data_IF_602270734191
#
_entry.id   IF_602270734191
#
_cell.length_a   1.000
_cell.length_b   1.000
_cell.length_c   1.000
_cell.angle_alpha   90.00
_cell.angle_beta   90.00
_cell.angle_gamma   90.00
#
_symmetry.space_group_name_H-M   'P 1'
#
loop_
_entity.id
_entity.type
_entity.pdbx_description
1 polymer ?
#
# COMPACT_ATOMS: atom_id res chain seq x y z
N UNK A 1 -13.19 8.21 5.18
CA UNK A 1 -13.29 6.98 4.00
C UNK A 1 -14.25 5.84 4.83
N UNK A 2 -15.37 5.44 4.72
CA UNK A 2 -15.97 4.67 5.33
C UNK A 2 -15.41 2.99 4.43
N UNK A 3 -14.90 1.78 5.28
CA UNK A 3 -14.37 0.45 5.42
C UNK A 3 -14.95 0.26 4.26
N UNK A 4 -16.43 0.08 3.84
CA UNK A 4 -17.16 -0.47 2.62
C UNK A 4 -16.28 0.14 1.53
N UNK A 5 -16.23 1.47 1.14
CA UNK A 5 -15.41 1.87 0.01
C UNK A 5 -14.62 0.97 -0.14
N UNK A 6 -13.24 1.12 0.60
CA UNK A 6 -12.10 0.44 0.28
C UNK A 6 -12.32 -0.97 0.04
N UNK A 7 -13.28 -1.56 0.29
CA UNK A 7 -13.40 -3.10 -0.42
C UNK A 7 -13.83 -3.18 -1.69
N UNK A 8 -15.04 -2.35 -2.13
CA UNK A 8 -15.35 -1.91 -2.98
C UNK A 8 -14.38 -1.56 -4.62
N UNK A 9 -13.17 -0.75 -3.68
CA UNK A 9 -12.10 -0.06 -4.70
C UNK A 9 -11.12 -1.28 -5.32
N UNK A 10 -10.87 -1.95 -3.67
CA UNK A 10 -10.06 -3.40 -3.97
C UNK A 10 -10.35 -4.71 -4.19
N UNK A 11 -11.71 -4.85 -4.55
CA UNK A 11 -12.14 -5.83 -4.86
C UNK A 11 -12.92 -5.86 -6.12
N UNK A 12 -13.61 -4.71 -6.79
CA UNK A 12 -14.19 -4.85 -7.69
C UNK A 12 -13.40 -4.32 -9.09
N UNK A 13 -12.58 -3.02 -8.45
CA UNK A 13 -11.81 -2.42 -10.00
C UNK A 13 -11.18 -3.67 -10.28
N UNK A 14 -10.13 -4.83 -9.71
CA UNK A 14 -9.45 -5.23 -10.23
C UNK A 14 -10.19 -6.64 -11.32
N UNK A 15 -11.10 -6.75 -10.50
CA UNK A 15 -12.27 -8.29 -10.94
C UNK A 15 -12.70 -7.62 -12.17
N UNK A 16 -12.94 -5.87 -12.64
CA UNK A 16 -13.53 -5.71 -14.00
C UNK A 16 -12.28 -5.42 -14.44
N UNK A 17 -11.34 -4.89 -14.24
CA UNK A 17 -10.08 -4.86 -15.20
C UNK A 17 -9.68 -6.00 -16.04
N UNK A 18 -9.77 -7.59 -14.80
CA UNK A 18 -9.82 -8.94 -15.44
C UNK A 18 -10.45 -9.52 -16.25
N UNK A 19 -12.12 -8.83 -16.14
CA UNK A 19 -12.95 -9.44 -16.96
C UNK A 19 -13.08 -8.79 -18.55
N UNK A 20 -12.24 -7.64 -18.28
CA UNK A 20 -11.90 -6.39 -19.80
C UNK A 20 -10.91 -7.43 -20.37
N UNK A 21 -9.85 -7.69 -19.71
CA UNK A 21 -8.52 -8.16 -20.24
C UNK A 21 -8.93 -9.30 -20.90
N UNK A 22 -9.62 -10.57 -20.35
CA UNK A 22 -9.90 -11.73 -20.73
C UNK A 22 -10.75 -11.70 -21.83
N UNK A 23 -11.98 -10.65 -21.58
CA UNK A 23 -13.05 -10.66 -22.83
C UNK A 23 -11.97 -10.15 -24.05
N UNK A 24 -11.47 -8.82 -23.91
CA UNK A 24 -10.06 -8.57 -25.21
C UNK A 24 -9.53 -9.61 -25.72
N UNK A 25 -8.68 -10.11 -24.83
CA UNK A 25 -8.12 -11.83 -25.18
C UNK A 25 -9.06 -12.66 -26.23
N UNK A 26 -9.81 -12.77 -25.52
CA UNK A 26 -10.58 -13.97 -26.15
C UNK A 26 -11.28 -13.47 -27.87
N UNK A 27 -11.43 -12.07 -27.79
CA UNK A 27 -11.76 -11.54 -29.02
C UNK A 27 -10.55 -11.76 -29.99
N UNK A 28 -9.61 -10.96 -29.45
CA UNK A 28 -8.24 -11.61 -30.25
C UNK A 28 -7.57 -13.16 -30.67
N UNK A 29 -7.99 -13.62 -29.77
CA UNK A 29 -8.33 -15.70 -30.28
C UNK A 29 -9.11 -16.13 -30.71
N UNK A 30 -10.33 -15.24 -31.03
CA UNK A 30 -11.15 -15.71 -32.42
C UNK A 30 -10.98 -15.16 -33.59
N UNK A 31 -10.20 -13.98 -33.30
CA UNK A 31 -10.07 -13.30 -34.78
C UNK A 31 -9.41 -14.52 -35.60
N UNK A 32 -9.52 -15.11 -36.77
CA UNK A 32 -8.98 -15.81 -37.51
C UNK A 32 -8.37 -15.02 -38.83
N UNK A 33 -8.80 -14.08 -38.88
CA UNK A 33 -8.91 -12.89 -39.92
C UNK A 33 -6.83 -12.24 -39.62
N UNK A 34 -6.87 -12.47 -38.65
CA UNK A 34 -5.50 -12.12 -38.13
C UNK A 34 -4.08 -12.65 -38.26
N UNK A 35 -3.46 -11.89 -38.94
CA UNK A 35 -2.16 -12.84 -38.63
C UNK A 35 -1.65 -13.05 -37.71
N UNK A 36 -0.50 -14.28 -36.83
CA UNK A 36 -0.23 -14.48 -36.26
C UNK A 36 0.78 -13.62 -35.61
N UNK A 37 1.56 -12.98 -35.92
CA UNK A 37 2.27 -11.69 -35.72
C UNK A 37 1.33 -10.45 -34.93
N UNK A 38 0.39 -10.19 -35.63
CA UNK A 38 -0.49 -9.16 -35.33
C UNK A 38 -1.17 -9.40 -33.69
N UNK A 39 -1.83 -10.90 -33.97
CA UNK A 39 -2.19 -11.36 -32.95
C UNK A 39 -1.28 -11.47 -31.39
N UNK A 40 0.03 -11.96 -31.34
CA UNK A 40 0.34 -11.53 -30.42
C UNK A 40 0.89 -10.08 -30.40
N UNK A 41 1.11 -9.12 -30.86
CA UNK A 41 1.32 -7.56 -30.45
C UNK A 41 -0.14 -7.49 -29.93
N UNK A 42 -1.31 -7.78 -30.39
CA UNK A 42 -2.27 -7.29 -29.34
C UNK A 42 -2.55 -7.75 -27.90
N UNK A 43 -2.28 -9.20 -28.08
CA UNK A 43 -2.06 -9.59 -27.12
C UNK A 43 -1.09 -9.13 -25.87
N UNK A 44 -0.07 -8.52 -26.58
CA UNK A 44 1.47 -7.83 -25.49
C UNK A 44 0.69 -6.50 -25.34
N UNK A 45 -0.25 -6.41 -26.12
CA UNK A 45 -0.61 -4.47 -25.63
C UNK A 45 -2.00 -4.86 -24.47
N UNK A 46 -2.73 -5.48 -24.98
CA UNK A 46 -3.52 -5.94 -23.22
C UNK A 46 -3.21 -6.32 -22.29
N UNK A 47 -1.90 -7.09 -22.27
CA UNK A 47 -1.10 -7.58 -20.91
C UNK A 47 0.07 -6.18 -20.84
N UNK A 48 0.62 -5.78 -21.28
CA UNK A 48 1.92 -4.76 -21.04
C UNK A 48 1.42 -4.21 -19.91
N UNK A 49 0.55 -3.11 -20.20
CA UNK A 49 0.27 -2.42 -18.70
C UNK A 49 -0.10 -2.98 -17.32
N UNK A 50 -0.60 -4.04 -17.66
CA UNK A 50 -0.83 -4.79 -15.92
C UNK A 50 0.35 -5.58 -15.23
N UNK A 51 1.17 -5.77 -16.48
CA UNK A 51 2.02 -6.14 -16.20
C UNK A 51 3.54 -5.45 -15.69
N UNK A 52 3.28 -3.96 -16.51
CA UNK A 52 4.28 -3.14 -16.26
C UNK A 52 4.18 -2.31 -15.23
N UNK A 53 3.01 -1.85 -14.81
CA UNK A 53 2.62 -1.82 -13.43
C UNK A 53 3.01 -2.57 -12.47
N UNK A 54 3.03 -4.09 -12.33
CA UNK A 54 2.91 -5.13 -11.35
C UNK A 54 4.54 -4.99 -11.05
N UNK A 55 5.28 -5.29 -12.23
CA UNK A 55 7.42 -4.79 -12.34
C UNK A 55 7.42 -3.69 -11.52
N UNK A 56 6.70 -2.93 -11.54
CA UNK A 56 6.96 -1.34 -10.66
C UNK A 56 7.39 -1.15 -9.21
N UNK A 57 5.56 -2.04 -9.14
CA UNK A 57 5.47 -1.91 -7.88
C UNK A 57 5.96 -2.63 -7.03
N UNK A 58 7.07 -4.16 -7.91
CA UNK A 58 7.63 -4.76 -7.25
C UNK A 58 9.40 -4.36 -7.24
N UNK A 59 9.48 -3.21 -7.64
CA UNK A 59 10.76 -2.47 -7.94
C UNK A 59 11.07 -1.45 -6.79
N UNK A 60 9.64 -1.11 -6.58
CA UNK A 60 9.70 -0.38 -5.81
C UNK A 60 8.95 -0.33 -4.38
N UNK A 61 9.30 -1.58 -4.44
CA UNK A 61 8.93 -2.40 -2.69
C UNK A 61 10.00 -2.23 -1.99
N UNK A 62 10.49 -1.62 -1.05
CA UNK A 62 11.71 -1.38 -0.24
C UNK A 62 11.06 -2.43 1.02
N UNK A 63 12.15 -3.40 1.30
CA UNK A 63 12.18 -4.31 2.32
C UNK A 63 11.87 -3.74 3.55
N UNK A 64 10.46 -3.84 4.29
CA UNK A 64 10.28 -2.96 5.72
C UNK A 64 11.81 -3.51 6.67
N UNK A 65 12.07 -2.83 7.46
CA UNK A 65 13.55 -2.77 8.24
C UNK A 65 13.08 -3.67 9.40
N UNK A 66 14.12 -4.73 9.01
CA UNK A 66 14.22 -5.90 10.54
C UNK A 66 13.54 -5.43 11.68
N UNK A 67 12.62 -6.12 12.44
CA UNK A 67 12.55 -5.53 13.30
C UNK A 67 14.08 -5.57 14.49
N UNK A 68 14.90 -4.53 14.25
CA UNK A 68 15.67 -3.75 15.54
C UNK A 68 14.49 -3.79 16.83
N UNK A 69 14.45 -4.59 17.69
CA UNK A 69 13.75 -4.32 18.62
C UNK A 69 13.78 -3.17 19.81
N UNK A 70 14.56 -2.24 19.32
CA UNK A 70 14.81 -0.97 19.96
C UNK A 70 13.62 0.22 18.71
N UNK A 71 12.83 -0.11 19.86
CA UNK A 71 11.85 1.44 19.51
C UNK A 71 12.93 2.78 19.97
N UNK A 72 13.18 3.30 18.98
CA UNK A 72 13.44 4.57 18.93
C UNK A 72 12.82 5.22 19.89
N UNK A 73 13.10 5.27 21.13
CA UNK A 73 12.72 6.15 22.13
C UNK A 73 12.59 8.02 22.00
N UNK A 74 13.11 8.44 20.38
CA UNK A 74 13.34 9.68 20.57
C UNK A 74 11.93 10.33 20.38
N UNK A 75 10.95 10.24 20.25
CA UNK A 75 9.61 11.26 20.25
C UNK A 75 9.01 11.23 21.68
N UNK A 76 9.39 11.55 22.99
CA UNK A 76 8.75 11.84 23.85
C UNK A 76 10.18 12.98 24.47
N UNK A 77 9.80 14.25 23.45
CA UNK A 77 10.61 15.46 24.67
C UNK A 77 8.93 16.21 24.56
N UNK A 78 9.20 16.76 26.21
CA UNK A 78 8.04 17.02 26.63
C UNK A 78 7.42 18.46 26.30
N UNK A 79 6.37 17.97 25.65
CA UNK A 79 5.33 19.32 25.48
C UNK A 79 4.18 18.91 26.93
N UNK A 80 4.58 20.32 27.55
CA UNK A 80 3.42 20.28 28.82
C UNK A 80 4.26 20.87 30.04
N UNK A 81 4.75 22.24 30.46
CA UNK A 81 3.69 23.06 30.78
C UNK A 81 3.32 22.67 32.38
N UNK A 82 3.76 23.70 32.96
CA UNK A 82 3.11 24.57 34.30
C UNK A 82 3.19 23.50 35.58
N UNK A 83 3.95 24.61 36.09
CA UNK A 83 4.51 24.27 37.38
C UNK A 83 3.41 24.28 38.58
N UNK A 84 2.94 22.75 39.16
CA UNK A 84 3.06 22.94 40.70
C UNK A 84 3.06 22.00 42.15
N UNK A 85 4.43 22.42 42.75
CA UNK A 85 4.59 21.34 43.78
C UNK A 85 5.74 22.21 44.77
N UNK A 86 4.88 23.25 45.39
CA UNK A 86 5.61 24.38 46.24
C UNK A 86 4.34 23.86 47.69
N UNK A 87 4.32 22.84 47.76
CA UNK A 87 3.32 22.33 49.22
C UNK A 87 3.32 20.77 49.87
N UNK A 88 4.57 20.56 49.94
CA UNK A 88 5.23 19.44 51.25
C UNK A 88 6.10 20.08 52.36
N UNK A 89 6.00 21.06 53.21
CA UNK A 89 5.33 20.65 54.45
C UNK A 89 5.76 19.50 54.91
N UNK A 90 6.59 19.71 55.74
CA UNK A 90 6.90 20.39 56.76
C UNK A 90 7.51 19.88 58.34
N UNK A 91 8.64 20.35 59.06
CA UNK A 91 9.22 20.23 60.29
C UNK A 91 9.53 18.79 60.63
N UNK A 92 9.71 19.19 61.70
CA UNK A 92 10.61 18.38 62.85
C UNK A 92 12.51 18.14 62.55
N UNK A 93 12.97 18.64 63.04
CA UNK A 93 13.52 18.78 64.44
C UNK A 93 14.09 17.72 65.02
N UNK A 94 15.18 17.59 66.02
CA UNK A 94 16.23 18.01 66.34
C UNK A 94 17.87 17.15 67.14
N UNK A 95 18.49 17.75 67.48
CA UNK A 95 19.55 16.71 67.50
C UNK A 95 21.28 16.47 66.99
#
# INVERSE_FOLDING_TARGET
MSITTEYLIVGLVPVALLAINAQATRRVLQDDLSEPKQRLAQFGMIWFVPLLGSLMVLAMHREPPAPSGQYSQHLYYEDGGDGCSLLARGDVSDD
#
